data_IF_296276719612
#
_entry.id   IF_296276719612
#
_cell.length_a   1.000
_cell.length_b   1.000
_cell.length_c   1.000
_cell.angle_alpha   90.00
_cell.angle_beta   90.00
_cell.angle_gamma   90.00
#
_symmetry.space_group_name_H-M   'P 1'
#
loop_
_entity.id
_entity.type
_entity.pdbx_description
1 polymer ?
#
# COMPACT_ATOMS: atom_id res chain seq x y z
N UNK A 1 -23.37 26.06 -1.00
CA UNK A 1 -22.81 24.88 -1.19
C UNK A 1 -21.66 24.05 -0.44
N UNK A 2 -21.67 23.20 0.51
CA UNK A 2 -20.37 22.31 0.59
C UNK A 2 -20.34 21.65 -0.81
N UNK A 3 -19.52 21.19 -1.36
CA UNK A 3 -19.28 20.34 -2.45
C UNK A 3 -19.61 19.11 -1.15
N UNK A 4 -20.59 18.20 -1.74
CA UNK A 4 -21.28 16.63 -1.40
C UNK A 4 -19.99 15.71 -1.94
N UNK A 5 -18.82 16.20 -2.24
CA UNK A 5 -17.68 15.34 -2.41
C UNK A 5 -17.26 14.61 -1.27
N UNK A 6 -17.07 12.93 -1.17
CA UNK A 6 -16.35 12.64 -0.35
C UNK A 6 -15.03 12.94 -0.95
N UNK A 7 -13.69 12.53 -0.29
CA UNK A 7 -12.44 12.82 -0.30
C UNK A 7 -11.46 11.39 0.07
N UNK A 8 -11.13 10.45 -0.46
CA UNK A 8 -9.85 9.77 0.22
C UNK A 8 -8.70 10.02 -0.45
N UNK A 9 -7.92 10.04 0.90
CA UNK A 9 -6.42 10.36 0.57
C UNK A 9 -5.92 9.18 0.71
N UNK A 10 -5.19 8.41 0.16
CA UNK A 10 -4.22 7.27 -0.09
C UNK A 10 -2.95 7.33 -0.20
N UNK A 11 -1.65 7.04 0.48
CA UNK A 11 -0.62 6.86 -0.08
C UNK A 11 -0.15 6.56 -1.52
N UNK A 12 0.61 7.24 -2.40
CA UNK A 12 0.86 7.34 -3.50
C UNK A 12 1.12 6.06 -3.63
N UNK A 13 2.47 5.42 -2.98
CA UNK A 13 3.40 4.00 -3.38
C UNK A 13 3.11 3.53 -1.50
N UNK A 14 3.48 1.99 -1.89
CA UNK A 14 3.45 0.77 -0.75
C UNK A 14 4.12 1.40 0.75
N UNK A 15 4.21 1.31 1.63
CA UNK A 15 5.21 1.65 2.48
C UNK A 15 6.70 1.46 2.65
N UNK A 16 7.46 1.98 2.23
CA UNK A 16 8.75 1.35 2.58
C UNK A 16 9.64 1.22 3.77
N UNK A 17 10.60 0.49 3.43
CA UNK A 17 11.49 -0.34 4.54
C UNK A 17 12.23 0.89 5.22
N UNK A 18 12.55 2.00 4.02
CA UNK A 18 12.82 3.86 4.98
C UNK A 18 12.13 4.61 5.95
N UNK A 19 10.67 4.41 5.11
CA UNK A 19 9.37 5.31 5.82
C UNK A 19 9.26 4.16 7.59
N UNK A 20 9.32 2.87 7.06
CA UNK A 20 9.23 1.82 8.55
C UNK A 20 10.32 2.26 9.59
N UNK A 21 11.78 2.44 9.22
CA UNK A 21 12.87 2.34 9.83
C UNK A 21 13.09 4.09 10.49
N UNK A 22 12.31 5.07 9.69
CA UNK A 22 12.31 6.25 9.89
C UNK A 22 11.29 6.78 11.21
N UNK A 23 10.60 6.01 11.29
CA UNK A 23 9.39 5.94 12.40
C UNK A 23 9.49 5.15 13.57
N UNK A 24 10.24 3.43 13.12
CA UNK A 24 10.05 2.56 14.20
C UNK A 24 11.82 2.41 14.75
N UNK A 25 12.71 2.83 14.06
CA UNK A 25 13.95 2.26 13.86
C UNK A 25 14.13 1.12 13.34
N UNK A 26 15.70 0.88 13.38
CA UNK A 26 16.39 -0.68 12.19
C UNK A 26 15.76 -1.59 13.36
N UNK A 27 16.22 -1.38 14.39
CA UNK A 27 15.56 -2.73 15.33
C UNK A 27 14.61 -3.16 15.16
N UNK A 28 13.40 -2.32 15.49
CA UNK A 28 12.20 -3.14 14.72
C UNK A 28 11.91 -3.45 13.91
N UNK A 29 12.54 -2.73 12.43
CA UNK A 29 12.68 -3.91 11.33
C UNK A 29 12.80 -5.01 11.30
N UNK A 30 14.09 -5.19 12.10
CA UNK A 30 14.56 -6.66 11.99
C UNK A 30 14.03 -7.68 12.75
N UNK A 31 13.16 -7.14 13.88
CA UNK A 31 12.58 -8.40 14.74
C UNK A 31 11.05 -8.13 13.90
N UNK A 32 10.76 -7.21 13.35
CA UNK A 32 9.30 -7.65 12.87
C UNK A 32 8.78 -7.96 11.32
N UNK A 33 10.10 -7.88 10.18
CA UNK A 33 10.47 -8.70 9.39
C UNK A 33 10.84 -9.98 9.26
N UNK A 34 10.48 -11.01 8.29
CA UNK A 34 10.45 -11.89 7.97
C UNK A 34 11.34 -12.29 7.10
N UNK A 35 11.98 -11.39 6.76
CA UNK A 35 13.24 -11.18 5.98
C UNK A 35 14.28 -11.10 6.28
N UNK A 36 15.52 -12.39 5.78
CA UNK A 36 17.00 -12.21 6.13
C UNK A 36 17.77 -11.37 6.53
N UNK A 37 17.48 -10.65 4.90
CA UNK A 37 18.11 -9.71 4.61
C UNK A 37 18.13 -7.97 5.78
N UNK A 38 16.63 -8.49 6.16
CA UNK A 38 16.32 -7.04 6.44
C UNK A 38 17.28 -7.01 8.54
N UNK A 39 17.82 -7.97 8.87
CA UNK A 39 18.42 -8.50 9.78
C UNK A 39 19.86 -7.45 9.81
N UNK A 40 20.35 -7.54 8.92
CA UNK A 40 21.54 -6.32 8.23
C UNK A 40 21.53 -4.98 7.93
N UNK A 41 20.01 -4.62 7.96
CA UNK A 41 19.19 -3.12 7.62
C UNK A 41 20.11 -2.02 8.09
N UNK A 42 20.97 -1.78 9.53
CA UNK A 42 21.06 -1.16 10.17
C UNK A 42 22.52 -1.04 10.01
N UNK A 43 23.40 -2.19 8.99
CA UNK A 43 24.63 -1.97 8.71
C UNK A 43 24.93 -1.44 7.17
N UNK A 44 24.13 -1.26 6.54
CA UNK A 44 23.75 -0.68 5.34
C UNK A 44 23.93 0.78 5.11
N UNK A 45 25.21 1.22 4.15
CA UNK A 45 25.17 1.97 3.92
C UNK A 45 25.24 2.62 2.32
N UNK A 46 24.98 3.85 1.97
CA UNK A 46 25.73 4.08 0.66
C UNK A 46 24.59 4.09 -0.77
N UNK A 47 25.10 3.04 -1.36
CA UNK A 47 24.01 2.68 -2.19
C UNK A 47 23.28 2.16 -1.70
N UNK A 48 23.92 0.96 -0.79
CA UNK A 48 22.85 -0.61 -0.57
C UNK A 48 21.46 -0.03 0.25
N UNK A 49 21.99 1.05 1.12
CA UNK A 49 21.03 1.85 2.10
C UNK A 49 20.06 2.00 1.29
N UNK A 50 20.50 3.45 0.44
CA UNK A 50 19.39 4.08 -1.06
C UNK A 50 18.85 2.68 -1.14
N UNK A 51 18.70 2.08 -1.70
CA UNK A 51 18.29 0.80 -2.45
C UNK A 51 16.97 0.16 -1.70
N UNK A 52 17.65 -0.06 -0.21
CA UNK A 52 16.67 -0.34 0.80
C UNK A 52 15.55 0.13 1.13
N UNK A 53 15.81 1.57 1.11
CA UNK A 53 14.93 2.37 1.81
C UNK A 53 13.31 2.75 0.81
N UNK A 54 13.65 2.16 -0.28
CA UNK A 54 13.04 2.40 -1.10
C UNK A 54 12.38 1.15 -1.94
N UNK A 55 12.72 0.17 -0.96
CA UNK A 55 12.33 -1.26 -1.18
C UNK A 55 10.51 -1.01 -0.40
N UNK A 56 9.53 -1.72 -0.78
CA UNK A 56 8.18 -1.79 -0.12
C UNK A 56 8.59 -2.83 1.47
N UNK A 57 7.85 -2.48 2.38
CA UNK A 57 8.16 -3.34 3.68
C UNK A 57 7.40 -4.50 3.30
N UNK A 58 8.02 -6.03 3.44
CA UNK A 58 7.03 -7.23 3.04
C UNK A 58 7.50 -7.87 4.21
N UNK A 59 6.91 -9.47 4.20
CA UNK A 59 7.36 -10.43 5.46
C UNK A 59 6.69 -9.59 6.69
N UNK A 60 6.02 -8.74 6.83
CA UNK A 60 5.68 -8.49 8.48
C UNK A 60 4.41 -8.36 8.98
N UNK A 61 3.75 -8.79 9.87
CA UNK A 61 2.28 -8.93 10.72
C UNK A 61 1.41 -7.76 10.69
N UNK A 62 0.61 -8.23 10.38
CA UNK A 62 -0.33 -7.04 10.66
C UNK A 62 -0.35 -5.43 12.15
N UNK A 63 0.02 -6.84 13.00
CA UNK A 63 0.23 -6.18 14.00
C UNK A 63 1.15 -5.34 13.86
N UNK A 64 2.94 -5.27 12.83
CA UNK A 64 3.43 -4.78 13.21
C UNK A 64 3.32 -3.23 12.29
N UNK A 65 2.47 -3.63 11.23
CA UNK A 65 1.86 -2.08 10.63
C UNK A 65 0.48 -1.53 11.37
N UNK A 66 -0.26 -1.88 12.00
CA UNK A 66 -0.94 -1.23 13.69
C UNK A 66 -0.17 -0.50 14.72
N UNK A 67 1.17 -1.07 14.91
CA UNK A 67 2.01 -0.83 15.78
C UNK A 67 3.07 0.74 14.81
N UNK A 68 3.26 0.56 13.33
CA UNK A 68 3.79 1.57 12.80
C UNK A 68 2.55 2.39 12.44
N UNK A 69 1.41 2.34 12.35
CA UNK A 69 0.42 3.44 11.87
C UNK A 69 0.22 4.20 13.69
N UNK A 70 0.05 3.79 14.66
CA UNK A 70 -0.22 4.27 16.17
C UNK A 70 1.48 5.07 16.19
N UNK A 71 2.52 4.79 16.13
CA UNK A 71 3.20 5.18 16.26
C UNK A 71 3.63 6.76 15.47
N UNK A 72 3.19 6.50 14.33
CA UNK A 72 3.00 7.29 12.92
C UNK A 72 2.28 8.62 13.78
N UNK A 73 1.05 8.32 14.27
CA UNK A 73 0.30 9.13 14.33
C UNK A 73 0.20 9.90 15.68
N UNK A 74 0.82 9.38 16.57
CA UNK A 74 1.56 9.73 18.31
C UNK A 74 2.30 11.26 17.49
N UNK A 75 3.63 10.68 15.98
CA UNK A 75 4.41 11.44 16.26
C UNK A 75 3.69 12.93 15.50
N UNK A 76 2.78 12.55 14.69
CA UNK A 76 1.82 13.46 13.78
C UNK A 76 1.02 14.59 14.90
N UNK A 77 0.38 13.87 15.64
CA UNK A 77 -0.30 14.89 16.80
C UNK A 77 0.61 15.24 18.24
N UNK A 78 1.46 15.13 18.33
CA UNK A 78 2.39 15.43 19.32
C UNK A 78 2.17 16.99 19.73
N UNK A 79 1.73 17.06 21.27
CA UNK A 79 0.94 18.18 21.30
C UNK A 79 2.35 19.34 21.30
N UNK A 80 3.60 18.97 21.65
CA UNK A 80 4.79 19.73 21.53
C UNK A 80 5.20 19.84 19.96
N UNK A 81 4.66 19.19 19.09
CA UNK A 81 4.49 20.00 17.50
C UNK A 81 3.72 20.19 17.27
N UNK A 82 2.74 21.41 17.28
CA UNK A 82 1.46 21.29 16.48
C UNK A 82 1.77 21.91 14.95
N UNK A 83 2.62 22.12 14.30
CA UNK A 83 3.08 22.42 12.97
C UNK A 83 2.84 21.35 12.34
N UNK A 84 2.92 19.82 12.68
CA UNK A 84 2.84 18.85 12.16
C UNK A 84 1.46 18.14 11.49
N UNK A 85 0.75 18.70 12.83
CA UNK A 85 -0.63 18.52 12.39
C UNK A 85 -1.68 19.11 11.28
N UNK A 86 -0.64 20.35 11.13
CA UNK A 86 -1.62 21.37 10.76
C UNK A 86 -1.14 21.22 8.94
N UNK A 87 -0.21 20.04 8.09
CA UNK A 87 0.57 19.63 7.51
C UNK A 87 -1.04 18.16 7.10
N UNK A 88 -1.31 18.42 8.03
CA UNK A 88 -2.58 16.66 7.50
C UNK A 88 -3.32 18.09 6.66
N UNK A 89 -4.01 16.89 5.65
CA UNK A 89 -5.38 17.30 4.93
C UNK A 89 -6.31 16.95 6.16
N UNK A 90 -7.53 18.01 6.15
CA UNK A 90 -8.75 18.50 6.19
C UNK A 90 -10.21 17.90 6.23
N UNK A 91 -10.70 17.49 6.68
CA UNK A 91 -11.87 16.90 5.76
C UNK A 91 -12.91 17.63 7.22
N UNK A 92 -13.81 18.30 6.71
CA UNK A 92 -15.00 18.92 8.06
C UNK A 92 -14.50 19.39 8.91
N UNK A 93 -13.38 20.16 8.78
CA UNK A 93 -12.49 21.10 9.79
C UNK A 93 -11.75 20.23 10.71
N UNK A 94 -11.66 18.85 10.56
CA UNK A 94 -10.87 17.48 11.47
C UNK A 94 -9.63 16.99 10.49
N UNK A 95 -8.60 17.40 11.13
CA UNK A 95 -7.08 16.25 10.70
C UNK A 95 -7.80 15.13 10.43
N UNK A 96 -7.24 14.54 9.28
CA UNK A 96 -6.74 13.03 8.92
C UNK A 96 -6.15 12.94 9.65
N UNK A 97 -5.98 11.30 9.46
CA UNK A 97 -4.76 10.52 10.49
C UNK A 97 -4.73 9.06 9.85
N UNK A 98 -3.58 8.36 9.48
CA UNK A 98 -2.81 7.19 9.19
C UNK A 98 -3.83 6.29 9.51
N UNK A 99 -4.13 5.36 8.39
CA UNK A 99 -4.99 4.30 9.07
C UNK A 99 -4.71 2.73 7.70
N UNK A 100 -4.90 2.13 7.74
CA UNK A 100 -5.35 1.42 6.29
C UNK A 100 -6.25 1.41 5.59
N UNK A 101 -6.55 1.20 4.19
CA UNK A 101 -7.38 1.89 3.56
C UNK A 101 -8.93 0.71 3.71
N UNK A 102 -10.07 1.19 3.63
CA UNK A 102 -10.91 -0.21 3.43
C UNK A 102 -10.89 -1.06 2.53
N UNK A 103 -11.37 -1.92 1.99
CA UNK A 103 -11.07 -3.22 0.46
C UNK A 103 -11.87 -2.18 -0.08
N UNK A 104 -12.73 -1.33 0.21
CA UNK A 104 -13.52 -0.56 -0.96
C UNK A 104 -12.76 0.80 -1.29
N UNK A 105 -12.52 1.32 -0.38
CA UNK A 105 -11.15 2.62 -0.55
C UNK A 105 -10.33 2.18 -1.86
N UNK A 106 -9.43 0.82 -1.54
CA UNK A 106 -8.48 0.38 -2.21
C UNK A 106 -9.03 0.11 -3.37
N UNK A 107 -10.40 -0.66 -3.71
CA UNK A 107 -10.65 -1.50 -4.70
C UNK A 107 -10.98 -0.30 -5.96
N UNK A 108 -12.06 0.67 -5.32
CA UNK A 108 -11.81 2.38 -5.76
C UNK A 108 -10.96 2.70 -6.66
N UNK A 109 -9.65 2.94 -5.54
CA UNK A 109 -8.56 3.44 -6.08
C UNK A 109 -8.07 3.14 -6.66
N UNK A 110 -7.56 1.05 -6.98
CA UNK A 110 -7.31 0.68 -7.61
C UNK A 110 -7.91 0.59 -9.23
N UNK A 111 -9.30 0.65 -9.46
CA UNK A 111 -10.23 1.01 -10.68
C UNK A 111 -10.10 2.18 -11.29
N UNK A 112 -9.15 3.22 -10.68
CA UNK A 112 -9.08 4.40 -10.95
C UNK A 112 -10.27 5.27 -10.69
N UNK A 113 -10.68 5.13 -9.67
CA UNK A 113 -12.27 5.98 -9.02
C UNK A 113 -13.09 6.71 -10.00
N UNK A 114 -13.21 7.86 -9.55
CA UNK A 114 -14.24 9.03 -10.57
C UNK A 114 -13.52 9.23 -12.42
N UNK A 115 -12.23 8.84 -12.17
CA UNK A 115 -11.91 9.06 -13.82
C UNK A 115 -12.74 7.61 -14.57
N UNK A 116 -12.23 6.47 -14.14
CA UNK A 116 -12.88 5.51 -14.30
C UNK A 116 -14.49 5.00 -14.44
N UNK A 117 -15.05 5.66 -13.33
CA UNK A 117 -16.39 6.05 -13.26
C UNK A 117 -16.86 6.69 -14.89
N UNK A 118 -16.47 8.04 -15.34
CA UNK A 118 -16.44 8.90 -15.88
C UNK A 118 -16.28 8.37 -17.47
N UNK A 119 -15.41 7.69 -17.58
CA UNK A 119 -15.49 6.83 -18.99
C UNK A 119 -16.09 5.38 -19.71
N UNK A 120 -16.50 4.72 -17.86
CA UNK A 120 -17.13 3.49 -18.04
C UNK A 120 -15.93 2.64 -18.32
N UNK A 121 -14.82 2.96 -17.47
CA UNK A 121 -14.31 1.51 -17.43
C UNK A 121 -13.79 1.01 -15.78
N UNK A 122 -14.64 1.90 -14.76
CA UNK A 122 -14.98 1.43 -13.09
C UNK A 122 -15.06 -0.29 -13.31
N UNK A 123 -16.09 -0.95 -13.65
CA UNK A 123 -16.12 -2.35 -14.10
C UNK A 123 -15.25 -3.71 -14.64
N UNK A 124 -14.03 -2.95 -15.45
CA UNK A 124 -13.15 -3.62 -16.05
C UNK A 124 -12.46 -4.30 -14.90
N UNK A 125 -12.12 -5.48 -15.42
CA UNK A 125 -10.81 -6.48 -14.61
C UNK A 125 -9.36 -5.35 -14.25
N UNK A 126 -8.90 -4.65 -14.87
CA UNK A 126 -8.11 -3.47 -14.73
C UNK A 126 -8.13 -2.34 -15.70
N UNK A 127 -7.73 -1.47 -14.72
CA UNK A 127 -7.89 -0.03 -15.70
C UNK A 127 -7.07 0.45 -16.81
N UNK A 128 -6.85 -0.73 -17.29
CA UNK A 128 -5.96 -0.90 -18.10
C UNK A 128 -5.78 -2.27 -19.17
N UNK A 129 -5.37 -1.84 -20.40
CA UNK A 129 -5.35 -3.14 -21.28
C UNK A 129 -4.55 -4.22 -20.82
N UNK A 130 -5.30 -5.21 -20.57
CA UNK A 130 -4.22 -6.72 -20.04
C UNK A 130 -3.43 -6.69 -20.81
N UNK A 131 -2.90 -6.34 -21.99
CA UNK A 131 -1.68 -6.31 -22.82
C UNK A 131 -0.65 -5.90 -22.00
N UNK A 132 -1.51 -4.88 -20.92
CA UNK A 132 -0.43 -3.40 -20.99
C UNK A 132 0.22 -4.14 -19.16
N UNK A 133 -0.30 -5.10 -18.66
CA UNK A 133 0.01 -5.79 -17.28
C UNK A 133 1.14 -5.27 -17.20
N UNK A 134 2.24 -5.67 -17.70
CA UNK A 134 3.82 -5.41 -17.80
C UNK A 134 4.40 -3.75 -17.87
N UNK A 135 3.52 -2.94 -18.04
CA UNK A 135 3.93 -1.85 -17.55
C UNK A 135 3.42 -1.22 -16.40
N UNK A 136 2.08 -1.52 -15.90
CA UNK A 136 1.82 -1.27 -15.25
C UNK A 136 1.65 -1.94 -13.59
N UNK A 137 2.00 -3.39 -13.46
CA UNK A 137 2.33 -4.17 -12.47
C UNK A 137 3.66 -5.42 -12.73
N UNK A 138 4.10 -5.64 -11.52
CA UNK A 138 4.73 -7.37 -11.27
C UNK A 138 3.72 -8.08 -11.10
N UNK A 139 4.37 -9.52 -11.47
CA UNK A 139 3.56 -10.61 -11.37
C UNK A 139 5.02 -11.65 -11.47
N UNK A 140 4.68 -12.58 -11.53
CA UNK A 140 5.55 -13.91 -11.08
C UNK A 140 6.47 -14.11 -12.81
N UNK A 141 5.84 -13.72 -13.59
CA UNK A 141 6.81 -13.69 -15.13
C UNK A 141 7.63 -12.71 -15.49
N UNK A 142 7.75 -11.55 -14.85
CA UNK A 142 8.20 -10.68 -14.79
C UNK A 142 9.00 -9.63 -13.96
N UNK A 143 8.66 -10.03 -12.44
CA UNK A 143 9.19 -9.85 -11.04
C UNK A 143 10.59 -10.74 -11.04
N UNK A 144 10.29 -12.74 -11.04
CA UNK A 144 10.79 -13.63 -10.40
C UNK A 144 10.53 -13.83 -8.66
N UNK A 145 9.58 -13.82 -8.64
CA UNK A 145 9.30 -14.29 -7.07
C UNK A 145 10.12 -12.63 -6.10
N UNK A 146 10.59 -11.79 -6.95
CA UNK A 146 11.61 -10.60 -6.13
C UNK A 146 10.88 -9.28 -6.01
N UNK A 147 9.95 -8.34 -4.83
CA UNK A 147 9.89 -7.34 -4.78
C UNK A 147 10.62 -6.16 -5.54
N UNK A 148 9.55 -5.51 -5.62
CA UNK A 148 10.77 -4.15 -6.64
C UNK A 148 10.83 -3.15 -6.12
N UNK A 149 11.55 -1.66 -6.11
CA UNK A 149 11.51 -0.69 -5.95
C UNK A 149 10.60 -0.19 -6.00
N UNK A 150 9.58 0.28 -5.03
CA UNK A 150 8.33 1.13 -5.26
C UNK A 150 8.36 2.34 -6.67
N UNK A 151 6.84 2.69 -7.85
CA UNK A 151 6.85 3.15 -8.93
C UNK A 151 7.35 3.31 -10.09
N UNK A 152 8.54 2.09 -10.08
CA UNK A 152 9.10 1.53 -11.16
C UNK A 152 8.30 1.54 -12.24
N UNK A 153 7.09 0.82 -12.23
CA UNK A 153 5.93 0.90 -12.92
C UNK A 153 4.55 1.89 -13.27
N UNK A 154 4.09 2.15 -14.51
CA UNK A 154 3.69 3.36 -14.54
C UNK A 154 1.87 3.12 -13.67
N UNK A 155 1.95 4.43 -12.88
CA UNK A 155 0.56 4.58 -12.30
C UNK A 155 -0.70 4.32 -12.70
N UNK A 156 -1.82 4.16 -12.23
CA UNK A 156 -2.71 4.48 -12.68
C UNK A 156 -3.44 6.29 -12.85
N UNK A 157 -4.32 6.18 -13.39
CA UNK A 157 -5.10 7.01 -13.95
C UNK A 157 -5.38 8.29 -12.81
N UNK A 158 -5.32 7.87 -11.60
CA UNK A 158 -4.89 8.61 -10.32
C UNK A 158 -4.04 8.93 -9.86
N UNK A 159 -2.96 8.41 -10.64
CA UNK A 159 -1.09 8.77 -9.71
C UNK A 159 -0.73 7.57 -9.02
N UNK A 160 -1.77 7.02 -8.77
CA UNK A 160 -1.08 5.99 -7.68
C UNK A 160 -0.42 4.50 -8.16
N UNK A 161 0.63 4.41 -7.40
CA UNK A 161 1.78 2.78 -8.09
C UNK A 161 1.31 1.85 -7.33
N UNK A 162 1.94 0.75 -7.74
CA UNK A 162 1.82 -0.61 -7.42
C UNK A 162 0.94 -1.50 -6.97
N UNK A 163 -0.53 -0.66 -7.36
CA UNK A 163 -1.87 -1.38 -7.09
C UNK A 163 -1.89 -2.64 -8.07
N UNK A 164 -1.20 -3.33 -8.92
CA UNK A 164 -1.00 -4.72 -9.02
C UNK A 164 0.12 -5.12 -9.78
N UNK A 165 0.42 -5.62 -8.05
CA UNK A 165 1.66 -6.51 -8.36
C UNK A 165 2.45 -5.87 -6.59
N UNK A 166 4.18 -6.35 -6.85
CA UNK A 166 4.72 -5.97 -5.98
C UNK A 166 4.40 -6.67 -4.50
N UNK A 167 3.53 -5.92 -3.76
CA UNK A 167 3.60 -6.85 -2.55
C UNK A 167 2.08 -6.75 -2.36
N UNK A 168 1.50 -8.05 -1.26
CA UNK A 168 0.16 -7.53 -0.95
C UNK A 168 -0.08 -6.13 -0.36
N UNK A 169 -1.25 -5.85 -0.46
CA UNK A 169 -1.35 -4.71 0.54
C UNK A 169 -2.38 -5.10 1.48
N UNK A 170 -2.28 -4.93 2.77
CA UNK A 170 -3.18 -5.60 4.20
C UNK A 170 -4.09 -4.11 3.60
N UNK A 171 -5.37 -4.59 3.75
CA UNK A 171 -6.79 -3.93 4.09
C UNK A 171 -7.11 -3.69 5.25
N UNK A 172 -8.11 -2.62 5.76
CA UNK A 172 -8.59 -2.66 6.95
C UNK A 172 -9.64 -3.62 7.09
N UNK A 173 -10.39 -4.22 8.34
CA UNK A 173 -11.92 -4.87 8.46
C UNK A 173 -10.73 -6.32 8.73
N UNK A 174 -12.22 -7.30 8.72
CA UNK A 174 -12.28 -8.50 8.80
C UNK A 174 -12.08 -9.17 7.50
N UNK A 175 -11.72 -10.36 7.24
CA UNK A 175 -11.62 -11.11 5.97
C UNK A 175 -13.68 -11.38 6.20
N UNK A 176 -14.01 -10.96 5.25
CA UNK A 176 -15.42 -11.42 4.92
C UNK A 176 -15.77 -12.69 3.79
N UNK A 177 -15.87 -13.71 4.44
CA UNK A 177 -16.07 -15.01 3.59
C UNK A 177 -17.40 -14.72 2.62
N UNK A 178 -17.51 -13.83 1.80
CA UNK A 178 -18.84 -13.64 0.74
C UNK A 178 -18.96 -14.52 -0.45
N UNK A 179 -18.00 -15.54 -0.72
CA UNK A 179 -18.20 -16.31 -1.84
C UNK A 179 -16.83 -17.30 -1.55
N UNK A 180 -17.08 -18.44 -0.89
CA UNK A 180 -15.90 -19.56 -1.07
C UNK A 180 -14.59 -19.74 -1.16
N UNK A 181 -14.21 -17.88 -1.09
CA UNK A 181 -12.35 -17.95 -0.66
C UNK A 181 -12.05 -17.63 0.81
N UNK A 182 -11.44 -18.13 1.36
CA UNK A 182 -10.82 -17.78 2.93
C UNK A 182 -11.34 -18.37 4.08
N UNK A 183 -10.68 -18.48 5.04
CA UNK A 183 -10.95 -18.71 6.60
C UNK A 183 -11.61 -17.39 7.55
N UNK A 184 -12.27 -17.25 7.72
CA UNK A 184 -12.37 -16.73 9.10
C UNK A 184 -11.51 -16.02 9.78
N UNK A 185 -11.47 -14.75 10.16
CA UNK A 185 -9.77 -14.45 10.80
C UNK A 185 -9.07 -13.76 10.07
N UNK A 186 -8.39 -13.60 9.24
CA UNK A 186 -7.52 -13.63 8.55
C UNK A 186 -7.71 -12.12 8.11
N UNK A 187 -6.42 -11.68 7.87
CA UNK A 187 -6.30 -9.74 7.24
C UNK A 187 -6.54 -10.44 6.16
N UNK A 188 -7.70 -9.17 5.52
CA UNK A 188 -7.66 -9.36 3.75
C UNK A 188 -6.36 -8.57 3.22
N UNK A 189 -5.86 -8.82 1.98
CA UNK A 189 -4.78 -8.17 1.22
C UNK A 189 -5.34 -7.88 -0.09
N UNK A 190 -4.91 -6.93 -0.90
CA UNK A 190 -5.25 -6.99 -1.87
C UNK A 190 -3.94 -6.58 -2.84
N UNK A 191 -4.18 -6.14 -3.77
CA UNK A 191 -3.08 -5.57 -5.23
C UNK A 191 -2.03 -6.61 -5.96
N UNK A 192 -2.49 -8.17 -5.55
CA UNK A 192 -1.58 -9.63 -6.12
C UNK A 192 0.19 -9.06 -4.71
N UNK A 193 0.77 -9.86 -5.50
CA UNK A 193 2.09 -9.49 -5.67
C UNK A 193 3.37 -10.31 -6.64
N UNK A 194 4.17 -9.96 -6.19
CA UNK A 194 5.60 -10.41 -7.67
C UNK A 194 5.22 -12.34 -7.51
N UNK A 195 4.82 -13.15 -6.71
CA UNK A 195 4.36 -14.23 -6.78
C UNK A 195 3.12 -14.71 -7.42
N UNK A 196 2.21 -13.59 -7.76
CA UNK A 196 0.79 -14.43 -8.29
C UNK A 196 1.27 -14.49 -10.05
N UNK A 197 0.60 -15.44 -10.59
CA UNK A 197 0.42 -15.65 -11.80
C UNK A 197 0.03 -14.30 -12.75
N UNK A 198 0.35 -13.76 -14.19
CA UNK A 198 -0.32 -12.74 -14.37
C UNK A 198 -1.79 -12.67 -14.82
N UNK A 199 -2.17 -13.77 -15.08
CA UNK A 199 -3.64 -14.29 -15.58
C UNK A 199 -4.57 -13.72 -14.62
N UNK A 200 -3.82 -14.07 -13.24
CA UNK A 200 -5.29 -13.82 -11.80
C UNK A 200 -4.93 -12.08 -11.09
N UNK A 201 -4.18 -11.23 -11.76
CA UNK A 201 -3.96 -9.97 -11.15
C UNK A 201 -5.31 -9.41 -12.00
N UNK A 202 -6.26 -8.59 -11.37
CA UNK A 202 -7.27 -7.53 -11.36
C UNK A 202 -7.25 -7.23 -9.93
N UNK A 203 -8.16 -5.88 -10.53
CA UNK A 203 -8.73 -5.00 -9.51
C UNK A 203 -9.40 -5.30 -8.06
N UNK A 204 -10.42 -6.57 -8.16
CA UNK A 204 -11.22 -7.66 -7.80
C UNK A 204 -10.72 -8.57 -6.45
N UNK A 205 -9.15 -8.75 -6.69
CA UNK A 205 -8.17 -9.97 -6.34
C UNK A 205 -8.46 -9.86 -4.87
N UNK A 206 -8.84 -10.80 -3.96
CA UNK A 206 -8.92 -11.10 -2.43
C UNK A 206 -8.07 -12.14 -2.31
#
# INVERSE_FOLDING_TARGET
PQSADWTIWLAKYELTKGQFVAVMGADALAAASGNPADQNYAQLQGRALRQAQVMPLAWVSHQAIEDFLRSYNLWLFDPQHPQRRQALPMVDQVPGFLRLATEEEWEYAARGGLVALRDGSFNDRLPFPTRQLNEFGWHVGNAKNKPRPIGMRKPNQLGVHDLFGNVHEMVAGIFRPEIWQGKPGGVPVRGASVSTPAGEVRSSYR
#
